data_IF_924454158818
#
_entry.id   IF_924454158818
#
_cell.length_a   1.000
_cell.length_b   1.000
_cell.length_c   1.000
_cell.angle_alpha   90.00
_cell.angle_beta   90.00
_cell.angle_gamma   90.00
#
_symmetry.space_group_name_H-M   'P 1'
#
loop_
_entity.id
_entity.type
_entity.pdbx_description
1 polymer ?
#
# COMPACT_ATOMS: atom_id res chain seq x y z
N UNK A 1 26.71 -18.79 -19.18
CA UNK A 1 25.63 -17.59 -18.29
C UNK A 1 24.51 -17.10 -18.88
N UNK A 2 23.52 -17.62 -18.57
CA UNK A 2 22.34 -17.55 -18.90
C UNK A 2 21.70 -16.12 -18.23
N UNK A 3 21.32 -14.76 -19.09
CA UNK A 3 20.59 -14.07 -18.50
C UNK A 3 19.81 -14.14 -17.18
N UNK A 4 19.26 -14.07 -16.47
CA UNK A 4 18.39 -13.94 -14.83
C UNK A 4 17.31 -12.94 -15.44
N UNK A 5 16.43 -13.36 -16.06
CA UNK A 5 15.60 -12.42 -15.99
C UNK A 5 14.87 -12.15 -14.78
N UNK A 6 14.52 -10.72 -14.31
CA UNK A 6 13.62 -10.51 -13.22
C UNK A 6 12.50 -11.63 -13.39
N UNK A 7 12.39 -12.60 -12.14
CA UNK A 7 10.83 -13.03 -12.55
C UNK A 7 10.00 -12.47 -11.57
N UNK A 8 9.17 -11.61 -12.70
CA UNK A 8 7.75 -11.06 -12.65
C UNK A 8 7.20 -11.71 -12.27
N UNK A 9 6.74 -12.02 -11.00
CA UNK A 9 5.84 -12.84 -10.37
C UNK A 9 4.97 -11.88 -11.29
N UNK A 10 3.93 -12.68 -11.93
CA UNK A 10 2.76 -12.31 -12.32
C UNK A 10 2.04 -12.19 -11.17
N UNK A 11 1.57 -11.51 -10.14
CA UNK A 11 0.28 -11.20 -9.71
C UNK A 11 -0.88 -11.03 -10.45
N UNK A 12 -1.91 -11.62 -9.43
CA UNK A 12 -2.83 -11.31 -10.73
C UNK A 12 -3.09 -9.59 -11.13
N UNK A 13 -4.36 -9.59 -11.78
CA UNK A 13 -4.52 -8.45 -12.33
C UNK A 13 -4.92 -7.32 -11.66
N UNK A 14 -6.07 -7.61 -10.91
CA UNK A 14 -6.29 -6.68 -9.78
C UNK A 14 -6.51 -6.35 -8.21
N UNK A 15 -6.31 -5.34 -7.75
CA UNK A 15 -6.31 -5.10 -6.27
C UNK A 15 -7.93 -5.10 -5.96
N UNK A 16 -8.18 -5.89 -4.76
CA UNK A 16 -9.13 -6.14 -3.88
C UNK A 16 -8.89 -4.27 -3.20
N UNK A 17 -10.17 -3.81 -3.71
CA UNK A 17 -10.44 -1.80 -2.85
C UNK A 17 -10.74 -2.72 -1.32
N UNK A 18 -10.54 -2.39 -0.34
CA UNK A 18 -11.32 -1.89 1.20
C UNK A 18 -11.57 -0.94 1.69
N UNK A 19 -12.38 -0.66 2.48
CA UNK A 19 -12.69 0.34 3.13
C UNK A 19 -12.24 0.22 5.10
N UNK A 20 -10.53 1.26 5.21
CA UNK A 20 -10.50 1.18 6.24
C UNK A 20 -11.35 1.45 7.39
N UNK A 21 -12.96 2.36 6.92
CA UNK A 21 -13.26 2.70 8.39
C UNK A 21 -14.05 1.31 9.15
N UNK A 22 -13.97 -0.07 8.21
CA UNK A 22 -14.44 -1.28 8.69
C UNK A 22 -13.17 -1.96 8.81
N UNK A 23 -12.23 -1.57 9.46
CA UNK A 23 -11.05 -2.18 10.17
C UNK A 23 -10.71 -1.54 11.34
N UNK A 24 -10.67 -2.80 12.16
CA UNK A 24 -10.62 -4.06 12.22
C UNK A 24 -11.44 -4.83 12.02
N UNK A 25 -12.00 -5.75 10.80
CA UNK A 25 -13.34 -6.09 10.72
C UNK A 25 -13.44 -7.89 11.75
N UNK A 26 -14.45 -8.06 11.80
CA UNK A 26 -14.88 -9.52 12.52
C UNK A 26 -14.01 -10.19 11.68
N UNK A 27 -13.73 -10.42 10.87
CA UNK A 27 -13.14 -11.73 9.75
C UNK A 27 -11.30 -10.87 9.88
N UNK A 28 -10.09 -11.60 10.11
CA UNK A 28 -8.85 -11.07 9.54
C UNK A 28 -8.71 -11.13 8.04
N UNK A 29 -8.12 -10.34 7.20
CA UNK A 29 -7.65 -10.28 6.50
C UNK A 29 -7.08 -11.71 5.81
N UNK A 30 -6.25 -11.81 6.53
CA UNK A 30 -5.78 -13.08 6.08
C UNK A 30 -6.69 -14.15 5.60
N UNK A 31 -8.15 -14.09 6.42
CA UNK A 31 -8.34 -15.41 6.15
C UNK A 31 -9.89 -15.13 5.18
N UNK A 32 -9.99 -14.08 4.74
CA UNK A 32 -10.85 -13.49 3.42
C UNK A 32 -10.61 -14.48 2.36
N UNK A 33 -11.00 -15.66 1.82
CA UNK A 33 -10.57 -15.92 0.90
C UNK A 33 -10.82 -15.27 -0.80
N UNK A 34 -11.55 -14.41 -0.55
CA UNK A 34 -11.72 -13.48 -1.96
C UNK A 34 -10.69 -12.70 -2.33
N UNK A 35 -9.80 -12.65 -1.17
CA UNK A 35 -7.79 -11.77 -1.23
C UNK A 35 -6.97 -12.96 -1.64
N UNK A 36 -7.23 -14.56 -1.90
CA UNK A 36 -6.43 -15.23 -2.33
C UNK A 36 -6.39 -14.83 -4.38
N UNK A 37 -7.15 -14.03 -4.55
CA UNK A 37 -7.26 -14.37 -6.10
C UNK A 37 -6.55 -12.86 -6.34
N UNK A 38 -6.21 -11.77 -5.47
CA UNK A 38 -6.23 -10.35 -5.73
C UNK A 38 -4.40 -10.03 -5.90
N UNK A 39 -3.88 -9.43 -6.75
CA UNK A 39 -2.51 -8.82 -6.51
C UNK A 39 -2.42 -8.35 -5.53
N UNK A 40 -2.99 -7.84 -4.53
CA UNK A 40 -2.81 -7.16 -3.67
C UNK A 40 -3.96 -6.23 -3.08
N UNK A 41 -3.86 -5.82 -1.91
CA UNK A 41 -5.24 -4.57 -1.06
C UNK A 41 -4.97 -3.35 -1.75
N UNK A 42 -6.20 -3.03 -1.80
CA UNK A 42 -6.16 -0.98 -2.51
C UNK A 42 -6.87 -0.27 -0.87
N UNK A 43 -6.51 0.83 -0.55
CA UNK A 43 -7.46 1.04 0.24
C UNK A 43 -6.91 2.92 0.41
N UNK A 44 -8.04 3.92 0.15
CA UNK A 44 -7.83 5.10 0.46
C UNK A 44 -7.54 5.79 1.95
N UNK A 45 -6.85 6.36 1.80
CA UNK A 45 -6.20 7.07 2.88
C UNK A 45 -6.30 8.47 3.44
N UNK A 46 -7.63 8.64 4.21
CA UNK A 46 -6.94 10.36 4.68
C UNK A 46 -6.90 10.30 5.97
N UNK A 47 -6.66 11.52 6.76
CA UNK A 47 -6.09 11.74 7.89
C UNK A 47 -6.63 10.83 9.02
N UNK A 48 -8.51 11.25 8.83
CA UNK A 48 -9.12 10.11 9.70
C UNK A 48 -8.72 8.55 9.53
N UNK A 49 -8.40 8.29 9.05
CA UNK A 49 -8.07 6.64 8.65
C UNK A 49 -6.60 6.06 8.68
N UNK A 50 -5.85 7.37 9.35
CA UNK A 50 -4.30 7.17 9.14
C UNK A 50 -4.15 6.09 10.14
N UNK A 51 -4.44 5.87 11.34
CA UNK A 51 -4.26 4.78 12.28
C UNK A 51 -5.00 2.89 12.40
N UNK A 52 -5.86 3.12 11.36
CA UNK A 52 -6.12 2.05 10.49
C UNK A 52 -5.52 1.57 9.57
N UNK A 53 -5.13 2.21 8.32
CA UNK A 53 -4.20 1.96 7.78
C UNK A 53 -3.09 1.39 8.50
N UNK A 54 -2.36 1.84 9.39
CA UNK A 54 -1.02 1.20 10.10
C UNK A 54 -1.35 0.16 10.53
N UNK A 55 -2.76 -0.21 11.40
CA UNK A 55 -3.24 -1.30 11.83
C UNK A 55 -3.38 -2.27 10.63
N UNK A 56 -3.68 -1.98 9.90
CA UNK A 56 -3.36 -2.87 8.56
C UNK A 56 -2.26 -3.30 8.33
N UNK A 57 -1.20 -2.63 7.88
CA UNK A 57 0.22 -2.62 7.78
C UNK A 57 0.85 -3.54 8.58
N UNK A 58 0.85 -3.32 10.11
CA UNK A 58 0.94 -4.05 11.15
C UNK A 58 0.58 -5.68 10.73
N UNK A 59 -0.81 -5.93 10.48
CA UNK A 59 -1.46 -7.20 10.66
C UNK A 59 -0.94 -7.60 9.13
N UNK A 60 -0.86 -7.73 8.40
CA UNK A 60 -0.50 -8.02 6.73
C UNK A 60 0.99 -8.12 6.47
N UNK A 61 1.62 -7.49 7.21
CA UNK A 61 3.06 -7.45 6.91
C UNK A 61 3.95 -8.64 6.46
N UNK A 62 4.23 -8.15 5.01
CA UNK A 62 4.81 -9.51 3.93
C UNK A 62 3.91 -10.71 3.59
N UNK A 63 2.60 -10.36 4.16
CA UNK A 63 1.59 -11.61 3.44
C UNK A 63 0.89 -11.01 1.70
N UNK A 64 0.82 -10.44 1.78
CA UNK A 64 -0.43 -9.46 0.77
C UNK A 64 0.29 -7.83 0.72
N UNK A 65 0.42 -7.59 -1.06
CA UNK A 65 1.13 -6.01 -1.00
C UNK A 65 -0.35 -5.39 -0.66
N UNK A 66 0.11 -4.40 0.19
CA UNK A 66 -0.87 -3.12 0.27
C UNK A 66 -0.65 -1.94 -0.53
N UNK A 67 -1.31 -1.35 -0.95
CA UNK A 67 -1.34 -0.44 -2.07
C UNK A 67 -2.36 0.51 -1.60
N UNK A 68 -1.76 2.06 -1.14
CA UNK A 68 -2.18 2.94 -0.76
C UNK A 68 -2.67 3.96 -1.45
N UNK A 69 -3.76 4.72 -1.73
CA UNK A 69 -4.19 6.20 -2.21
C UNK A 69 -3.86 7.17 -0.90
N UNK A 70 -3.25 7.93 -1.01
CA UNK A 70 -2.94 8.83 -0.33
C UNK A 70 -2.93 10.48 -0.77
N UNK A 71 -3.25 10.47 -1.57
CA UNK A 71 -3.95 11.86 -2.47
C UNK A 71 -4.95 13.06 -1.38
N UNK A 72 -4.97 12.11 -0.25
CA UNK A 72 -5.86 13.24 0.44
C UNK A 72 -5.02 13.87 2.10
N UNK A 73 -3.31 13.08 2.18
CA UNK A 73 -2.70 13.65 2.58
C UNK A 73 -2.35 14.91 2.40
N UNK A 74 -2.46 15.58 3.60
CA UNK A 74 -1.52 16.89 3.05
C UNK A 74 -0.23 17.19 3.96
N UNK A 75 0.23 16.02 4.72
CA UNK A 75 1.60 15.95 5.03
C UNK A 75 2.42 14.56 4.80
N UNK A 76 3.42 15.49 4.27
CA UNK A 76 4.64 14.45 3.65
C UNK A 76 5.29 13.16 4.29
N UNK A 77 5.24 13.61 5.74
CA UNK A 77 5.40 12.68 6.47
C UNK A 77 4.64 11.63 6.95
N UNK A 78 3.11 11.88 6.80
CA UNK A 78 2.80 10.66 6.72
C UNK A 78 2.25 9.19 5.71
N UNK A 79 2.86 10.15 4.68
CA UNK A 79 2.87 9.21 3.25
C UNK A 79 4.52 8.52 3.53
N UNK A 80 5.51 9.30 3.86
CA UNK A 80 7.14 8.72 4.14
C UNK A 80 6.38 7.56 5.52
N UNK A 81 6.00 8.02 6.57
CA UNK A 81 5.32 6.42 7.30
C UNK A 81 4.74 5.66 6.91
N UNK A 82 3.93 5.99 6.05
CA UNK A 82 2.93 4.61 5.56
C UNK A 82 3.70 3.89 4.61
N UNK A 83 4.68 4.60 3.70
CA UNK A 83 5.93 3.49 3.07
C UNK A 83 6.93 2.90 3.84
N UNK A 84 7.36 3.71 4.76
CA UNK A 84 7.95 3.08 5.48
C UNK A 84 7.40 1.71 6.92
N UNK A 85 6.47 1.80 7.02
CA UNK A 85 5.38 1.07 7.77
C UNK A 85 5.18 -0.54 6.93
N UNK A 86 5.71 -0.25 5.49
CA UNK A 86 5.55 -1.34 4.78
C UNK A 86 4.39 -1.52 3.54
N UNK A 87 3.91 -0.32 3.07
CA UNK A 87 2.75 -0.30 1.95
C UNK A 87 4.02 -0.77 0.57
N UNK A 88 3.60 -1.73 -0.32
CA UNK A 88 3.91 -1.77 -1.35
C UNK A 88 3.63 -1.04 -2.43
N UNK A 89 3.43 -0.07 -2.44
CA UNK A 89 3.49 1.36 -3.46
C UNK A 89 1.68 2.29 -2.60
N UNK A 90 2.08 3.66 -3.19
CA UNK A 90 1.39 4.28 -2.58
C UNK A 90 0.85 5.17 -4.38
N UNK A 91 -0.43 5.76 -4.25
CA UNK A 91 -1.09 7.03 -5.03
C UNK A 91 -0.66 7.81 -4.46
N UNK A 92 -0.08 8.96 -5.24
CA UNK A 92 -0.05 10.26 -4.63
C UNK A 92 -0.80 11.48 -5.96
N UNK A 93 -1.43 12.81 -5.25
CA UNK A 93 -1.49 13.94 -6.26
C UNK A 93 -0.67 14.29 -7.04
N UNK A 94 -0.46 14.40 -8.11
CA UNK A 94 0.79 15.31 -9.00
C UNK A 94 0.90 16.48 -7.91
N UNK A 95 0.84 17.56 -7.27
CA UNK A 95 1.48 18.21 -6.30
C UNK A 95 2.21 17.14 -5.16
N UNK A 96 1.89 16.49 -4.97
CA UNK A 96 2.92 15.87 -3.65
C UNK A 96 4.01 14.88 -4.47
N UNK A 97 3.87 14.61 -6.07
CA UNK A 97 4.80 13.74 -6.52
C UNK A 97 6.43 14.46 -6.51
N UNK A 98 6.78 15.92 -6.94
CA UNK A 98 8.00 16.35 -6.64
C UNK A 98 8.66 16.80 -5.37
N UNK A 99 7.44 17.11 -4.08
CA UNK A 99 8.21 16.84 -2.75
C UNK A 99 8.84 15.48 -2.33
N UNK A 100 7.81 14.12 -2.76
CA UNK A 100 8.30 12.87 -2.39
C UNK A 100 9.65 12.11 -3.58
N UNK A 101 9.33 12.79 -4.45
CA UNK A 101 10.71 12.42 -5.25
C UNK A 101 12.02 13.15 -4.86
N UNK A 102 12.20 14.24 -4.26
CA UNK A 102 13.11 14.55 -3.25
C UNK A 102 13.66 13.42 -1.84
N UNK A 103 13.11 13.00 -1.54
CA UNK A 103 13.08 11.94 -0.26
C UNK A 103 13.75 11.12 -1.28
N UNK A 104 15.23 10.84 -0.29
CA UNK A 104 16.51 10.20 -0.77
C UNK A 104 16.08 8.14 -0.49
N UNK A 105 14.83 8.08 0.48
CA UNK A 105 14.85 7.08 1.22
C UNK A 105 13.61 6.13 0.10
N UNK A 106 13.14 7.16 -0.38
CA UNK A 106 12.04 6.57 -1.45
C UNK A 106 12.27 6.01 -2.55
N UNK A 107 11.80 4.74 -2.99
CA UNK A 107 12.02 4.49 -4.16
C UNK A 107 10.92 4.68 -5.26
N UNK A 108 11.48 5.31 -6.80
CA UNK A 108 10.22 6.25 -7.60
C UNK A 108 9.26 4.69 -7.88
N UNK A 109 9.61 3.38 -7.99
CA UNK A 109 8.69 2.24 -8.63
C UNK A 109 7.62 2.38 -7.22
N UNK A 110 7.89 2.99 -6.19
CA UNK A 110 6.94 2.92 -4.88
C UNK A 110 5.89 4.16 -5.12
N UNK A 111 5.83 5.12 -5.82
CA UNK A 111 5.60 6.20 -6.21
C UNK A 111 4.25 6.19 -7.16
#
# INVERSE_FOLDING_TARGET
MAPSHPKVEHLPPYLAAIDLTQYPSSTPISQQKELAYAGGIFASVSSSSLDQAFAILKDIVGSIPVYLDVSQLSEQQDVVDLLDAGAGKVFVSDSQIESLQAVPTIATSRL
#
